data_IF_554015612867
#
_entry.id   IF_554015612867
#
_cell.length_a   1.000
_cell.length_b   1.000
_cell.length_c   1.000
_cell.angle_alpha   90.00
_cell.angle_beta   90.00
_cell.angle_gamma   90.00
#
_symmetry.space_group_name_H-M   'P 1'
#
loop_
_entity.id
_entity.type
_entity.pdbx_description
1 polymer ?
#
# COMPACT_ATOMS: atom_id res chain seq x y z
N UNK A 1 -29.79 -31.83 -13.32
CA UNK A 1 -28.85 -30.63 -13.99
C UNK A 1 -29.68 -29.50 -13.17
N UNK A 2 -29.82 -29.22 -11.84
CA UNK A 2 -30.32 -28.45 -11.21
C UNK A 2 -29.93 -26.78 -11.45
N UNK A 3 -30.84 -26.13 -12.36
CA UNK A 3 -30.79 -24.23 -11.87
C UNK A 3 -30.92 -23.81 -10.66
N UNK A 4 -29.61 -23.78 -9.95
CA UNK A 4 -29.95 -22.97 -8.91
C UNK A 4 -30.18 -21.55 -9.33
N UNK A 5 -31.54 -21.00 -8.92
CA UNK A 5 -31.92 -19.63 -8.71
C UNK A 5 -31.42 -18.88 -7.76
N UNK A 6 -30.64 -17.98 -7.57
CA UNK A 6 -30.74 -17.05 -6.55
C UNK A 6 -31.12 -16.12 -6.96
N UNK A 7 -31.71 -15.53 -5.81
CA UNK A 7 -32.46 -13.93 -5.55
C UNK A 7 -31.56 -13.13 -6.43
N UNK A 8 -31.70 -12.34 -7.10
CA UNK A 8 -30.64 -11.53 -7.90
C UNK A 8 -29.74 -10.00 -6.72
N UNK A 9 -31.07 -10.10 -5.61
CA UNK A 9 -30.81 -9.24 -4.92
C UNK A 9 -29.41 -9.61 -3.44
N UNK A 10 -29.87 -10.77 -3.26
CA UNK A 10 -29.19 -11.77 -2.59
C UNK A 10 -27.62 -11.74 -3.07
N UNK A 11 -27.66 -12.39 -4.67
CA UNK A 11 -26.42 -12.39 -5.08
C UNK A 11 -25.51 -10.88 -5.38
N UNK A 12 -26.26 -9.82 -5.48
CA UNK A 12 -25.49 -8.57 -5.51
C UNK A 12 -24.87 -8.24 -3.76
N UNK A 13 -25.82 -8.76 -3.06
CA UNK A 13 -25.43 -8.61 -1.17
C UNK A 13 -24.28 -8.99 -1.00
N UNK A 14 -24.72 -10.67 -1.00
CA UNK A 14 -23.19 -11.67 -1.26
C UNK A 14 -22.10 -11.24 -2.03
N UNK A 15 -21.80 -10.73 -3.26
CA UNK A 15 -21.06 -10.64 -4.10
C UNK A 15 -20.76 -9.08 -3.53
N UNK A 16 -21.36 -8.14 -2.86
CA UNK A 16 -21.23 -6.71 -2.63
C UNK A 16 -20.67 -6.70 -1.02
N UNK A 17 -20.70 -7.48 0.05
CA UNK A 17 -19.80 -7.90 1.17
C UNK A 17 -18.48 -8.67 0.74
N UNK A 18 -18.83 -9.49 -0.26
CA UNK A 18 -17.51 -10.45 -0.60
C UNK A 18 -16.76 -8.39 -1.31
N UNK A 19 -17.13 -8.01 -1.95
CA UNK A 19 -16.50 -6.94 -2.60
C UNK A 19 -16.33 -5.90 -1.40
N UNK A 20 -16.50 -5.63 -0.37
CA UNK A 20 -16.54 -4.70 0.60
C UNK A 20 -15.86 -5.10 1.85
N UNK A 21 -15.94 -6.51 2.23
CA UNK A 21 -15.47 -7.03 3.02
C UNK A 21 -14.76 -8.39 3.20
N UNK A 22 -14.66 -9.00 2.28
CA UNK A 22 -14.00 -10.84 1.99
C UNK A 22 -12.48 -10.47 1.98
N UNK A 23 -12.47 -11.48 2.68
CA UNK A 23 -10.68 -12.00 2.53
C UNK A 23 -10.52 -12.09 4.46
N UNK A 24 -8.96 -12.39 4.69
CA UNK A 24 -8.42 -13.00 5.77
C UNK A 24 -9.38 -12.36 6.75
N UNK A 25 -10.15 -12.30 7.92
CA UNK A 25 -10.59 -11.88 8.68
C UNK A 25 -9.30 -11.42 10.42
N UNK A 26 -8.33 -12.37 9.97
CA UNK A 26 -7.11 -12.90 11.48
C UNK A 26 -5.94 -12.83 10.52
N UNK A 27 -5.27 -13.03 11.53
CA UNK A 27 -3.42 -13.24 10.98
C UNK A 27 -3.43 -14.91 11.03
N UNK A 28 -4.53 -15.42 11.47
CA UNK A 28 -4.42 -16.69 10.74
C UNK A 28 -4.80 -17.58 9.48
N UNK A 29 -5.49 -16.69 9.23
CA UNK A 29 -6.07 -16.87 7.60
C UNK A 29 -5.28 -16.55 6.65
N UNK A 30 -4.84 -16.95 5.56
CA UNK A 30 -3.96 -16.63 4.35
C UNK A 30 -4.47 -15.34 3.45
N UNK A 31 -3.33 -14.52 3.40
CA UNK A 31 -3.81 -13.28 2.68
C UNK A 31 -4.14 -13.85 1.30
N UNK A 32 -5.03 -13.33 0.44
CA UNK A 32 -5.82 -13.06 -0.13
C UNK A 32 -5.76 -11.71 -1.13
N UNK A 33 -5.00 -10.71 -0.98
CA UNK A 33 -4.56 -9.26 -1.51
C UNK A 33 -4.79 -9.45 -3.30
N UNK A 34 -3.68 -11.00 -3.45
CA UNK A 34 -3.61 -10.62 -5.31
C UNK A 34 -5.02 -11.11 -5.85
N UNK A 35 -5.68 -11.55 -5.13
CA UNK A 35 -7.00 -11.85 -5.52
C UNK A 35 -7.98 -10.64 -5.80
N UNK A 36 -8.12 -9.62 -5.25
CA UNK A 36 -8.70 -8.51 -4.98
C UNK A 36 -8.91 -8.27 -6.41
N UNK A 37 -10.01 -7.31 -6.90
CA UNK A 37 -10.56 -7.02 -8.70
C UNK A 37 -9.92 -5.97 -8.71
N UNK A 38 -9.45 -4.98 -8.11
CA UNK A 38 -8.80 -3.76 -8.18
C UNK A 38 -7.50 -3.36 -6.85
N UNK A 39 -6.53 -3.43 -7.14
CA UNK A 39 -5.44 -3.00 -5.81
C UNK A 39 -5.64 -1.69 -5.91
N UNK A 40 -5.43 -0.65 -7.18
CA UNK A 40 -5.96 0.98 -6.88
C UNK A 40 -6.76 1.26 -8.28
N UNK A 41 -6.90 2.45 -8.25
CA UNK A 41 -7.71 3.47 -8.99
C UNK A 41 -7.45 5.15 -9.41
N UNK A 42 -6.86 5.30 -10.54
CA UNK A 42 -6.89 7.10 -10.61
C UNK A 42 -7.55 6.97 -11.52
N UNK A 43 -8.65 8.40 -11.19
CA UNK A 43 -9.40 8.96 -11.52
C UNK A 43 -8.79 10.46 -11.57
N UNK A 44 -8.74 10.44 -13.94
CA UNK A 44 -8.29 11.69 -14.40
C UNK A 44 -9.06 13.12 -14.26
N UNK A 45 -10.79 12.77 -13.86
CA UNK A 45 -11.65 14.08 -14.30
C UNK A 45 -12.04 13.67 -15.88
N UNK A 46 -11.70 12.77 -16.64
CA UNK A 46 -11.93 11.98 -18.11
C UNK A 46 -13.75 12.13 -18.15
N UNK A 47 -14.30 12.21 -19.49
CA UNK A 47 -15.49 12.47 -19.55
C UNK A 47 -16.15 11.18 -19.35
N UNK A 48 -17.29 11.74 -18.08
CA UNK A 48 -17.71 9.56 -17.54
C UNK A 48 -18.51 10.38 -16.27
N UNK A 49 -19.32 9.66 -15.62
CA UNK A 49 -19.84 10.09 -14.32
C UNK A 49 -18.90 8.89 -13.81
N UNK A 50 -18.48 9.20 -12.70
CA UNK A 50 -17.29 8.99 -11.26
C UNK A 50 -18.71 7.58 -11.05
N UNK A 51 -17.98 6.87 -10.40
CA UNK A 51 -18.82 5.43 -9.85
C UNK A 51 -19.38 6.16 -8.06
N UNK A 52 -21.00 5.59 -7.92
CA UNK A 52 -21.75 6.15 -6.97
C UNK A 52 -20.60 5.60 -5.81
N UNK A 53 -20.14 4.18 -5.85
CA UNK A 53 -19.09 3.74 -4.76
C UNK A 53 -17.85 3.45 -5.05
N UNK A 54 -17.30 3.73 -4.64
CA UNK A 54 -16.25 2.97 -4.36
C UNK A 54 -15.58 1.89 -3.24
N UNK A 55 -14.71 1.06 -3.63
CA UNK A 55 -14.61 0.05 -2.85
C UNK A 55 -14.26 0.48 -0.98
N UNK A 56 -14.39 -0.29 -0.60
CA UNK A 56 -13.85 -0.06 1.00
C UNK A 56 -12.30 0.07 1.39
N UNK A 57 -12.05 -1.05 0.50
CA UNK A 57 -10.67 -1.26 0.75
C UNK A 57 -10.39 -2.90 1.58
N UNK A 58 -8.70 -3.04 1.19
CA UNK A 58 -8.76 -4.40 1.78
C UNK A 58 -8.11 -4.14 3.59
N UNK A 59 -8.10 -4.40 4.53
CA UNK A 59 -7.70 -3.88 5.74
C UNK A 59 -6.53 -5.34 6.28
N UNK A 60 -5.33 -4.80 6.58
CA UNK A 60 -3.97 -6.61 6.72
C UNK A 60 -4.36 -6.20 8.13
N UNK A 61 -4.84 -7.65 8.61
CA UNK A 61 -4.87 -7.89 10.20
C UNK A 61 -3.51 -8.18 10.92
N UNK A 62 -2.26 -7.91 10.07
CA UNK A 62 -0.96 -8.30 10.60
C UNK A 62 0.20 -7.72 9.66
N UNK A 63 1.27 -7.74 10.26
CA UNK A 63 2.74 -7.26 9.27
C UNK A 63 2.74 -7.58 8.43
N UNK A 64 2.59 -9.11 8.30
CA UNK A 64 2.39 -9.93 7.44
C UNK A 64 1.31 -9.68 6.08
N UNK A 65 0.12 -9.75 6.60
CA UNK A 65 -0.78 -9.74 5.37
C UNK A 65 -0.35 -8.11 4.83
N UNK A 66 0.33 -6.75 5.62
CA UNK A 66 0.82 -6.03 5.00
C UNK A 66 1.76 -5.65 3.92
N UNK A 67 2.69 -6.89 4.34
CA UNK A 67 4.06 -7.00 3.81
C UNK A 67 3.06 -7.76 2.19
N UNK A 68 2.60 -8.71 2.37
CA UNK A 68 1.90 -9.19 0.43
C UNK A 68 0.93 -7.99 0.28
N UNK A 69 -0.12 -7.70 1.33
CA UNK A 69 -0.48 -5.87 0.37
C UNK A 69 0.15 -5.05 -0.35
N UNK A 70 0.93 -4.26 -0.12
CA UNK A 70 1.87 -3.48 -0.80
C UNK A 70 3.06 -4.26 -1.65
N UNK A 71 3.27 -5.51 -1.69
CA UNK A 71 3.57 -5.84 -2.44
C UNK A 71 2.67 -6.64 -3.76
N UNK A 72 1.47 -6.68 -3.81
CA UNK A 72 0.79 -6.62 -4.54
C UNK A 72 0.86 -5.26 -5.19
N UNK A 73 0.25 -4.69 -4.56
CA UNK A 73 -0.22 -3.00 -4.79
C UNK A 73 1.13 -2.34 -5.41
N UNK A 74 2.70 -2.13 -4.88
CA UNK A 74 4.07 -1.83 -5.65
C UNK A 74 3.59 -2.33 -7.12
N UNK A 75 3.51 -3.72 -6.69
CA UNK A 75 4.07 -4.67 -8.05
C UNK A 75 3.37 -3.96 -9.59
N UNK A 76 1.90 -3.94 -9.07
CA UNK A 76 0.30 -3.58 -9.81
C UNK A 76 1.27 -1.84 -10.02
N UNK A 77 1.66 -1.38 -9.65
CA UNK A 77 2.00 0.38 -9.61
C UNK A 77 3.05 0.42 -10.85
N UNK A 78 4.25 -0.31 -10.31
CA UNK A 78 5.31 -0.39 -11.21
C UNK A 78 5.38 -1.05 -12.66
N UNK A 79 4.14 -1.88 -12.60
CA UNK A 79 3.40 -2.48 -13.91
C UNK A 79 2.69 -1.80 -14.82
N UNK A 80 1.62 -0.99 -14.01
CA UNK A 80 0.51 -0.70 -14.76
C UNK A 80 0.62 0.83 -15.02
N UNK A 81 0.89 1.37 -14.18
CA UNK A 81 0.72 2.66 -13.75
C UNK A 81 2.17 3.82 -14.82
N UNK A 82 3.02 3.57 -15.65
CA UNK A 82 3.19 4.36 -16.65
C UNK A 82 2.67 4.26 -17.38
N UNK A 83 2.08 2.97 -18.43
CA UNK A 83 1.03 2.74 -19.49
C UNK A 83 0.07 4.32 -18.96
N UNK A 84 -0.39 4.49 -17.85
CA UNK A 84 -1.82 5.34 -17.42
C UNK A 84 -1.36 6.93 -17.19
N UNK A 85 0.24 7.14 -17.31
CA UNK A 85 0.61 8.79 -16.77
C UNK A 85 2.14 8.81 -17.33
N UNK A 86 2.36 7.62 -17.53
CA UNK A 86 3.46 8.44 -18.59
C UNK A 86 5.27 8.06 -17.81
N UNK A 87 5.46 9.23 -18.01
CA UNK A 87 6.86 9.98 -16.32
C UNK A 87 6.20 10.07 -15.53
N UNK A 88 5.05 10.01 -14.84
CA UNK A 88 4.33 10.51 -13.80
C UNK A 88 4.78 10.03 -12.38
N UNK A 89 5.21 10.66 -11.64
CA UNK A 89 5.35 9.58 -10.12
C UNK A 89 4.23 9.30 -9.29
N UNK A 90 3.92 8.53 -8.59
CA UNK A 90 3.23 8.64 -7.51
C UNK A 90 3.35 8.09 -6.02
N UNK A 91 2.87 8.92 -5.36
CA UNK A 91 3.32 8.86 -3.18
C UNK A 91 2.35 8.68 -2.90
N UNK A 92 2.39 7.98 -1.66
CA UNK A 92 1.70 8.20 -0.44
C UNK A 92 1.92 8.03 1.20
N UNK A 93 1.51 8.15 1.86
CA UNK A 93 2.04 8.13 3.44
C UNK A 93 1.38 7.03 4.04
N UNK A 94 2.11 6.04 5.08
CA UNK A 94 1.58 5.22 5.85
C UNK A 94 1.88 6.17 6.88
N UNK A 95 0.62 6.54 7.99
CA UNK A 95 0.98 6.59 8.89
C UNK A 95 0.39 6.04 10.02
N UNK A 96 1.11 5.69 11.20
CA UNK A 96 0.35 5.83 12.36
C UNK A 96 0.00 6.10 13.56
N UNK A 97 -1.17 5.66 14.21
CA UNK A 97 -1.23 6.65 15.38
C UNK A 97 -1.62 8.20 15.04
N UNK A 98 -1.75 8.90 13.71
CA UNK A 98 -1.91 9.83 12.75
C UNK A 98 -0.09 10.78 13.16
N UNK A 99 0.36 10.17 13.20
CA UNK A 99 1.89 9.96 12.84
C UNK A 99 2.48 9.55 11.66
N UNK A 100 3.08 10.41 11.06
CA UNK A 100 3.59 10.05 9.83
C UNK A 100 4.91 9.05 10.28
N UNK A 101 4.64 7.94 9.72
CA UNK A 101 5.50 6.67 9.92
C UNK A 101 6.25 6.51 8.56
N UNK A 102 5.81 6.14 7.04
CA UNK A 102 6.61 5.92 6.04
C UNK A 102 6.20 6.68 4.93
N UNK A 103 6.70 7.41 4.18
CA UNK A 103 6.82 7.45 3.14
C UNK A 103 6.66 6.24 1.55
N UNK A 104 5.92 6.42 0.76
CA UNK A 104 6.50 5.54 -0.46
C UNK A 104 6.42 6.40 -1.62
N UNK A 105 6.63 5.79 -2.65
CA UNK A 105 6.91 6.76 -4.34
C UNK A 105 7.60 5.45 -4.95
N UNK A 106 6.95 5.64 -6.22
CA UNK A 106 6.99 5.40 -7.56
C UNK A 106 7.31 6.37 -8.77
N UNK A 107 8.64 6.52 -9.16
CA UNK A 107 9.03 7.24 -10.31
C UNK A 107 9.30 6.34 -11.42
N UNK A 108 8.56 6.21 -12.06
CA UNK A 108 9.14 5.45 -13.23
C UNK A 108 10.56 5.63 -14.05
N UNK A 109 11.04 6.60 -13.75
CA UNK A 109 12.79 6.87 -14.57
C UNK A 109 13.86 6.31 -13.09
N UNK A 110 13.33 6.75 -11.80
CA UNK A 110 13.97 6.31 -10.46
C UNK A 110 13.56 5.30 -9.77
N UNK A 111 12.70 4.01 -10.21
CA UNK A 111 11.99 3.14 -9.59
C UNK A 111 11.12 3.66 -8.27
N UNK A 112 11.31 2.56 -7.18
CA UNK A 112 10.60 3.00 -5.75
C UNK A 112 11.66 3.01 -4.62
N UNK A 113 10.51 4.15 -4.23
CA UNK A 113 11.63 4.94 -2.89
C UNK A 113 10.95 4.97 -1.75
N UNK A 114 11.43 4.88 -0.73
CA UNK A 114 11.03 4.53 1.00
C UNK A 114 11.60 5.82 1.65
N UNK A 115 11.08 6.50 2.22
CA UNK A 115 11.31 7.70 3.07
C UNK A 115 11.02 7.33 4.39
N UNK A 116 11.46 7.61 5.70
CA UNK A 116 10.90 7.61 7.31
C UNK A 116 11.43 8.84 7.79
N UNK A 117 10.69 9.73 8.15
CA UNK A 117 11.11 10.92 9.26
C UNK A 117 12.18 10.67 10.52
N UNK A 118 12.78 11.31 10.44
CA UNK A 118 13.43 11.18 11.64
C UNK A 118 14.48 12.24 12.45
N UNK A 119 13.72 13.15 13.20
CA UNK A 119 14.23 14.15 13.39
C UNK A 119 15.21 14.47 14.76
N UNK A 120 15.63 13.38 14.88
CA UNK A 120 17.29 13.70 15.27
C UNK A 120 18.27 14.22 14.50
N UNK A 121 19.58 14.80 15.14
CA UNK A 121 19.90 16.09 14.23
C UNK A 121 21.39 14.98 13.70
N UNK A 122 21.72 13.70 14.75
CA UNK A 122 22.73 12.73 14.61
C UNK A 122 22.32 11.58 15.26
N UNK A 123 22.93 10.09 14.50
CA UNK A 123 22.29 9.01 14.82
C UNK A 123 23.48 8.09 16.09
N UNK A 124 23.04 7.68 16.76
CA UNK A 124 24.04 6.90 17.41
C UNK A 124 24.56 5.35 16.37
N UNK A 125 25.85 4.75 16.83
CA UNK A 125 26.01 3.93 15.86
C UNK A 125 25.15 2.44 15.94
N UNK A 126 24.67 2.18 16.97
CA UNK A 126 23.85 1.43 17.05
C UNK A 126 22.50 1.72 16.60
N UNK A 127 21.90 2.53 16.87
CA UNK A 127 20.80 3.27 16.05
C UNK A 127 20.62 3.27 14.18
N UNK A 128 21.89 3.34 14.14
CA UNK A 128 22.41 3.27 12.42
C UNK A 128 22.50 1.94 11.60
N UNK A 129 23.06 0.89 13.03
CA UNK A 129 23.21 -0.24 12.86
C UNK A 129 21.50 -0.95 12.56
N UNK A 130 20.76 -0.63 13.63
CA UNK A 130 19.75 -1.02 13.88
C UNK A 130 18.62 -1.24 12.45
N UNK A 131 18.37 0.81 11.89
CA UNK A 131 18.01 0.91 10.88
C UNK A 131 18.82 0.17 9.54
N UNK A 132 19.76 -0.12 9.62
CA UNK A 132 20.35 -1.14 8.48
C UNK A 132 20.00 -2.39 8.50
N UNK A 133 20.10 -2.67 9.81
CA UNK A 133 19.31 -4.13 10.01
C UNK A 133 18.24 -4.48 9.58
N UNK A 134 16.94 -3.65 9.52
CA UNK A 134 15.46 -3.24 8.88
C UNK A 134 15.68 -3.01 7.64
N UNK A 135 16.62 -2.37 6.92
CA UNK A 135 16.87 -2.54 5.56
C UNK A 135 16.88 -1.06 5.22
N UNK A 136 16.97 0.02 5.77
CA UNK A 136 17.59 1.40 5.76
C UNK A 136 19.04 1.66 4.91
N UNK A 137 18.69 2.42 3.80
CA UNK A 137 20.38 2.55 3.31
C UNK A 137 21.41 3.90 3.55
N UNK A 138 20.49 4.83 3.48
CA UNK A 138 21.05 6.22 3.47
C UNK A 138 20.32 6.86 4.37
N UNK A 139 21.41 7.57 5.43
CA UNK A 139 20.77 8.50 6.20
C UNK A 139 20.90 9.63 5.64
N UNK A 140 19.82 11.00 5.87
CA UNK A 140 19.44 11.81 5.25
C UNK A 140 19.37 13.19 6.31
N UNK A 141 19.37 14.21 5.92
CA UNK A 141 18.91 15.30 6.96
C UNK A 141 17.37 15.03 7.37
N UNK A 142 17.29 14.98 8.73
CA UNK A 142 15.91 14.84 9.09
C UNK A 142 15.16 13.41 8.15
N UNK A 143 16.11 12.72 7.73
CA UNK A 143 15.01 11.30 7.42
C UNK A 143 15.97 10.13 6.69
N UNK A 144 15.67 8.83 6.70
CA UNK A 144 15.83 7.74 6.41
C UNK A 144 15.47 7.47 5.31
N UNK A 145 16.39 6.96 4.24
CA UNK A 145 15.88 6.78 2.61
C UNK A 145 16.58 4.99 2.60
N UNK A 146 15.44 4.48 1.56
CA UNK A 146 15.98 3.34 0.62
C UNK A 146 15.46 3.43 -0.72
N UNK A 147 16.28 2.99 -1.66
CA UNK A 147 15.83 3.12 -2.87
C UNK A 147 15.95 1.63 -3.41
N UNK A 148 14.52 1.35 -4.43
CA UNK A 148 14.64 0.06 -5.19
C UNK A 148 14.43 0.54 -6.79
N UNK A 149 15.51 0.84 -7.70
CA UNK A 149 15.76 1.54 -8.63
C UNK A 149 15.30 0.15 -10.17
N UNK A 150 15.18 -1.67 -9.64
CA UNK A 150 14.46 -1.94 -10.64
C UNK A 150 13.46 -2.38 -10.53
N UNK A 151 12.46 -1.85 -11.97
CA UNK A 151 10.97 -1.60 -12.07
C UNK A 151 10.60 -3.19 -12.57
N UNK A 152 10.61 -4.03 -10.75
CA UNK A 152 10.14 -5.36 -11.07
C UNK A 152 9.18 -5.61 -9.86
N UNK A 153 8.63 -6.63 -9.88
CA UNK A 153 7.90 -7.27 -8.53
C UNK A 153 8.84 -8.16 -7.67
N UNK A 154 10.30 -8.20 -7.85
CA UNK A 154 11.11 -8.24 -6.17
C UNK A 154 11.83 -6.91 -5.67
N UNK A 155 11.72 -5.86 -6.74
CA UNK A 155 11.99 -4.60 -5.89
C UNK A 155 10.37 -4.30 -5.21
N UNK A 156 9.31 -4.54 -5.91
CA UNK A 156 8.49 -3.99 -5.06
C UNK A 156 8.06 -5.19 -3.63
N UNK A 157 8.56 -6.18 -4.02
CA UNK A 157 8.06 -6.75 -2.22
C UNK A 157 9.72 -6.58 -1.68
N UNK A 158 10.69 -5.78 -1.71
CA UNK A 158 11.40 -5.48 -0.85
C UNK A 158 11.22 -4.47 -0.46
N UNK A 159 10.49 -3.84 -1.19
CA UNK A 159 10.27 -2.29 -0.95
C UNK A 159 8.85 -2.40 0.33
N UNK A 160 7.99 -3.49 -0.11
CA UNK A 160 6.98 -3.88 1.11
C UNK A 160 7.25 -4.40 2.36
N UNK A 161 9.07 -5.40 1.97
CA UNK A 161 9.47 -5.92 3.41
C UNK A 161 9.52 -4.90 4.18
N UNK A 162 10.59 -4.08 3.80
CA UNK A 162 11.07 -3.03 4.68
C UNK A 162 10.05 -1.86 5.46
N UNK A 163 8.89 -1.61 5.06
CA UNK A 163 7.76 -1.20 5.38
C UNK A 163 7.03 -1.95 6.53
N UNK A 164 6.69 -3.22 6.05
CA UNK A 164 6.24 -4.10 7.02
C UNK A 164 6.92 -4.12 8.73
N UNK A 165 8.85 -4.36 8.45
CA UNK A 165 9.87 -4.70 9.18
C UNK A 165 9.58 -3.32 10.16
N UNK A 166 9.22 -2.61 9.54
CA UNK A 166 9.45 -0.93 9.70
C UNK A 166 8.28 -0.57 11.11
N UNK A 167 7.23 -0.87 10.05
CA UNK A 167 5.77 -0.79 11.02
C UNK A 167 5.66 -1.71 12.41
N UNK A 168 6.22 -2.93 12.39
CA UNK A 168 6.63 -3.88 13.42
C UNK A 168 7.65 -3.47 14.46
N UNK A 169 8.44 -2.81 14.03
CA UNK A 169 9.65 -2.30 14.53
C UNK A 169 9.12 -0.96 15.33
N UNK A 170 8.24 -0.26 15.46
CA UNK A 170 7.28 0.73 15.70
C UNK A 170 6.38 0.14 16.58
N UNK A 171 5.90 -0.72 16.64
CA UNK A 171 5.40 -1.90 17.86
C UNK A 171 4.01 -2.18 17.16
N UNK A 172 3.54 -1.86 15.50
CA UNK A 172 2.35 -1.68 15.04
C UNK A 172 2.00 -3.55 15.17
N UNK A 173 1.12 -3.98 15.12
CA UNK A 173 0.57 -5.36 15.23
C UNK A 173 -0.94 -5.85 14.33
N UNK A 174 -1.81 -4.55 14.31
CA UNK A 174 -2.81 -4.72 13.24
C UNK A 174 -2.46 -3.46 12.38
N UNK A 175 -1.98 -3.39 11.15
CA UNK A 175 -2.03 -2.28 10.41
C UNK A 175 -3.15 -1.64 9.85
N UNK A 176 -3.91 -2.63 9.79
CA UNK A 176 -5.46 -1.94 8.87
C UNK A 176 -6.00 -1.45 10.31
N UNK A 177 -6.01 -1.30 11.14
CA UNK A 177 -6.80 -0.56 12.47
C UNK A 177 -5.65 0.46 12.92
N UNK A 178 -4.38 0.14 13.24
CA UNK A 178 -3.46 1.31 13.77
C UNK A 178 -3.23 1.69 12.62
N UNK A 179 -3.07 1.74 11.49
CA UNK A 179 -2.38 2.64 10.11
C UNK A 179 -3.14 3.05 9.68
N UNK A 180 -3.01 4.58 8.71
CA UNK A 180 -3.79 5.31 7.45
C UNK A 180 -3.15 5.72 6.61
N UNK A 181 -3.40 5.84 5.74
CA UNK A 181 -3.16 6.15 4.40
C UNK A 181 -3.46 7.89 4.75
N UNK A 182 -2.21 8.46 3.77
CA UNK A 182 -2.26 10.15 4.48
C UNK A 182 -1.78 10.22 2.36
N UNK A 183 -2.07 11.73 2.19
CA UNK A 183 -0.75 12.28 1.19
C UNK A 183 -1.16 11.17 -0.18
N UNK A 184 -2.03 10.85 -0.50
CA UNK A 184 -2.09 9.66 -1.93
C UNK A 184 -2.26 10.83 -2.85
N UNK A 185 -1.13 10.77 -4.06
CA UNK A 185 -0.88 11.44 -4.97
C UNK A 185 -0.65 10.96 -6.05
N UNK A 186 -1.17 11.18 -7.22
CA UNK A 186 -0.35 10.79 -8.76
C UNK A 186 0.21 12.23 -9.60
N UNK A 187 0.96 13.01 -9.32
CA UNK A 187 1.46 14.15 -9.71
C UNK A 187 0.59 14.99 -10.16
N UNK A 188 -0.92 14.97 -9.35
CA UNK A 188 -1.73 16.34 -9.39
C UNK A 188 -2.81 15.63 -10.38
N UNK A 189 -2.78 14.19 -11.28
CA UNK A 189 -3.76 14.01 -12.11
C UNK A 189 -5.19 13.45 -12.03
N UNK A 190 -5.34 14.06 -11.11
CA UNK A 190 -6.81 13.82 -10.46
C UNK A 190 -6.57 12.82 -9.17
N UNK A 191 -7.63 12.02 -8.26
CA UNK A 191 -7.69 11.04 -7.68
C UNK A 191 -6.75 9.71 -7.89
N UNK A 192 -6.28 9.57 -6.84
CA UNK A 192 -5.45 8.11 -6.62
C UNK A 192 -6.29 7.27 -5.30
N UNK A 193 -6.97 6.20 -5.53
CA UNK A 193 -7.35 5.28 -4.94
C UNK A 193 -6.66 4.20 -4.52
N UNK A 194 -6.15 4.25 -3.11
CA UNK A 194 -5.24 2.70 -3.20
C UNK A 194 -5.70 1.17 -2.21
N UNK A 195 -7.15 0.60 -3.09
CA UNK A 195 -8.18 -0.04 -2.12
C UNK A 195 -7.00 -1.35 -0.87
N UNK A 196 -5.91 -1.38 -2.42
CA UNK A 196 -4.67 -2.41 -2.07
C UNK A 196 -3.79 -2.39 -0.78
N UNK A 197 -3.74 -1.57 0.07
CA UNK A 197 -2.87 -0.64 0.49
C UNK A 197 -2.63 -1.76 2.16
N UNK A 198 -3.62 -2.38 2.47
CA UNK A 198 -3.58 -2.94 4.00
C UNK A 198 -3.87 -2.16 5.15
N UNK A 199 -4.63 -0.94 4.77
CA UNK A 199 -4.31 -0.09 5.79
C UNK A 199 -5.54 0.87 5.97
N UNK A 200 -6.04 1.45 6.70
CA UNK A 200 -7.30 2.26 6.99
C UNK A 200 -6.83 3.68 5.79
N UNK A 201 -8.70 4.12 5.48
CA UNK A 201 -8.13 5.53 4.69
C UNK A 201 -8.57 6.94 5.99
#
# INVERSE_FOLDING_TARGET
MLLEVHDTEELEEEEHRTFKWGGPWSADEPSDFRHLPYLWQLDSGGPGRAPDVYPGGRLAPSPDHLHDALTALLGSLVEHLPPQVGLDWTGFVISQNGRDSVRLGFDPKQGLRAFRADRAEEDSAEKAAAMREIGWQRRERWQWSAGFPEVTEESAGRAARLVAAQLRTDGVRNPGEECALRDVSCNDMGTLSLYGAGVGR
#
